data_IF_723328544124
#
_entry.id   IF_723328544124
#
_cell.length_a   1.000
_cell.length_b   1.000
_cell.length_c   1.000
_cell.angle_alpha   90.00
_cell.angle_beta   90.00
_cell.angle_gamma   90.00
#
_symmetry.space_group_name_H-M   'P 1'
#
loop_
_entity.id
_entity.type
_entity.pdbx_description
1 polymer ?
#
# COMPACT_ATOMS: atom_id res chain seq x y z
N UNK A 1 30.79 8.75 -7.38
CA UNK A 1 30.66 8.18 -6.03
C UNK A 1 29.66 7.97 -5.96
N UNK A 2 29.22 6.49 -5.45
CA UNK A 2 27.73 6.58 -4.96
C UNK A 2 27.53 5.33 -4.15
N UNK A 3 26.33 5.05 -2.97
CA UNK A 3 26.05 4.24 -2.25
C UNK A 3 26.88 3.15 -2.19
N UNK A 4 26.70 2.38 -3.32
CA UNK A 4 27.02 1.23 -3.39
C UNK A 4 28.81 1.04 -3.17
N UNK A 5 29.67 1.73 -4.01
CA UNK A 5 31.39 2.51 -3.52
C UNK A 5 31.68 2.82 -1.89
N UNK A 6 30.45 3.27 -1.67
CA UNK A 6 30.73 3.73 -0.30
C UNK A 6 30.07 3.10 0.38
N UNK A 7 29.65 1.84 0.47
CA UNK A 7 28.97 1.24 1.88
C UNK A 7 29.93 0.46 2.77
N UNK A 8 30.97 -0.01 2.22
CA UNK A 8 31.97 -0.90 3.37
C UNK A 8 32.61 0.01 3.92
N UNK A 9 32.54 -0.23 5.20
CA UNK A 9 33.18 0.48 6.79
C UNK A 9 32.03 1.75 6.71
N UNK A 10 31.07 1.74 6.00
CA UNK A 10 30.22 3.10 6.13
C UNK A 10 28.90 2.33 7.54
N UNK A 11 28.40 3.60 8.55
CA UNK A 11 27.10 3.42 9.54
C UNK A 11 25.54 2.27 8.67
N UNK A 12 26.19 2.10 7.44
CA UNK A 12 25.12 1.65 6.55
C UNK A 12 25.43 0.21 6.16
N UNK A 13 26.45 -0.25 6.75
CA UNK A 13 27.14 -1.72 6.09
C UNK A 13 25.97 -2.37 6.19
N UNK A 14 25.38 -2.72 7.23
CA UNK A 14 24.50 -3.56 7.90
C UNK A 14 22.44 -3.04 8.26
N UNK A 15 22.84 -1.86 7.43
CA UNK A 15 21.33 -1.13 7.77
C UNK A 15 20.34 -1.54 6.64
N UNK A 16 20.66 -2.00 5.43
CA UNK A 16 19.50 -2.29 4.91
C UNK A 16 19.15 -3.99 4.66
N UNK A 17 17.84 -4.12 3.87
CA UNK A 17 17.50 -5.77 4.17
C UNK A 17 18.61 -6.76 3.76
N UNK A 18 18.74 -7.74 4.25
CA UNK A 18 19.64 -8.29 3.67
C UNK A 18 19.86 -9.39 2.33
N UNK A 19 18.51 -9.42 2.24
CA UNK A 19 18.26 -9.82 0.92
C UNK A 19 18.09 -8.61 -0.43
N UNK A 20 18.52 -7.34 -0.08
CA UNK A 20 18.45 -6.54 -1.09
C UNK A 20 19.73 -6.83 -2.03
N UNK A 21 19.75 -6.78 -3.53
CA UNK A 21 20.81 -6.89 -4.27
C UNK A 21 20.52 -5.67 -4.56
N UNK A 22 22.03 -4.71 -4.15
CA UNK A 22 21.96 -3.01 -4.46
C UNK A 22 21.95 -2.56 -6.10
N UNK A 23 22.44 -3.68 -6.70
CA UNK A 23 23.19 -3.57 -8.17
C UNK A 23 22.25 -3.77 -9.14
N UNK A 24 21.50 -4.85 -8.65
CA UNK A 24 19.70 -5.01 -9.70
C UNK A 24 19.04 -3.62 -8.98
N UNK A 25 18.58 -2.68 -7.61
CA UNK A 25 17.52 -2.28 -7.41
C UNK A 25 18.04 -0.59 -8.38
N UNK A 26 20.11 -0.92 -8.39
CA UNK A 26 20.48 0.65 -8.91
C UNK A 26 19.38 0.25 -10.73
N UNK A 27 19.68 -0.60 -11.41
CA UNK A 27 19.28 -1.64 -12.74
C UNK A 27 17.98 -1.24 -12.74
N UNK A 28 16.68 -1.23 -11.69
CA UNK A 28 16.04 -0.75 -11.89
C UNK A 28 15.66 0.83 -12.34
N UNK A 29 16.46 1.52 -11.68
CA UNK A 29 16.17 2.62 -11.54
C UNK A 29 17.17 3.45 -12.69
N UNK A 30 17.47 2.96 -13.14
CA UNK A 30 18.99 3.67 -14.40
C UNK A 30 17.79 3.24 -16.14
N UNK A 31 16.70 2.88 -15.81
CA UNK A 31 15.94 2.84 -17.34
C UNK A 31 15.24 4.15 -17.37
N UNK A 32 15.55 4.77 -18.83
CA UNK A 32 14.70 5.97 -18.87
C UNK A 32 13.48 6.13 -18.28
N UNK A 33 12.40 7.00 -18.35
CA UNK A 33 11.94 7.90 -17.50
C UNK A 33 10.63 7.39 -18.49
N UNK A 34 10.79 7.35 -19.88
CA UNK A 34 9.67 6.72 -20.84
C UNK A 34 9.21 5.31 -20.65
N UNK A 35 10.17 4.82 -20.53
CA UNK A 35 10.19 3.52 -20.69
C UNK A 35 9.59 2.63 -18.95
N UNK A 36 8.82 3.49 -17.83
CA UNK A 36 8.44 3.17 -17.35
C UNK A 36 6.92 2.07 -17.25
N UNK A 37 6.34 2.31 -18.11
CA UNK A 37 4.79 2.03 -18.68
C UNK A 37 5.01 0.47 -19.63
N UNK A 38 6.48 -0.13 -20.23
CA UNK A 38 6.63 -0.72 -20.65
C UNK A 38 6.65 -2.46 -19.91
N UNK A 39 5.84 -2.94 -20.54
CA UNK A 39 5.41 -4.58 -20.04
C UNK A 39 6.67 -5.42 -19.54
N UNK A 40 6.46 -6.06 -18.52
CA UNK A 40 7.40 -6.86 -18.62
C UNK A 40 6.71 -7.96 -18.34
N UNK A 41 7.53 -9.37 -18.49
CA UNK A 41 6.96 -10.75 -18.81
C UNK A 41 6.14 -11.16 -17.44
N UNK A 42 6.40 -10.77 -16.30
CA UNK A 42 6.10 -11.30 -15.18
C UNK A 42 4.19 -10.71 -15.00
N UNK A 43 4.21 -9.52 -15.37
CA UNK A 43 2.98 -8.85 -15.45
C UNK A 43 1.48 -9.33 -15.73
N UNK A 44 0.87 -9.00 -14.99
CA UNK A 44 -0.92 -9.36 -15.37
C UNK A 44 -1.09 -8.97 -16.84
N UNK A 45 -1.89 -9.33 -17.70
CA UNK A 45 -2.33 -8.52 -18.77
C UNK A 45 -3.21 -7.81 -18.70
N UNK A 46 -4.00 -7.87 -17.42
CA UNK A 46 -4.79 -6.72 -17.08
C UNK A 46 -4.26 -5.56 -16.21
N UNK A 47 -2.87 -5.83 -15.95
CA UNK A 47 -2.28 -4.99 -15.50
C UNK A 47 -1.64 -3.97 -16.42
N UNK A 48 -2.09 -2.39 -15.29
CA UNK A 48 -1.61 -1.38 -15.90
C UNK A 48 -1.11 -0.36 -14.87
N UNK A 49 0.34 0.14 -15.56
CA UNK A 49 0.64 1.85 -14.65
C UNK A 49 0.12 2.62 -15.52
N UNK A 50 -0.02 4.02 -14.85
CA UNK A 50 -1.06 4.95 -15.16
C UNK A 50 -0.52 6.33 -14.48
N UNK A 51 -0.06 7.05 -15.18
CA UNK A 51 0.90 8.46 -14.92
C UNK A 51 -0.48 9.00 -14.61
N UNK A 52 0.08 10.29 -13.93
CA UNK A 52 -0.51 10.90 -13.53
C UNK A 52 0.02 12.60 -13.31
N UNK A 53 -0.53 13.55 -14.08
CA UNK A 53 0.30 14.79 -13.84
C UNK A 53 0.53 15.43 -12.75
N UNK A 54 -0.58 15.76 -11.52
CA UNK A 54 -0.64 16.18 -10.61
C UNK A 54 -1.25 15.53 -9.56
N UNK A 55 -0.77 15.96 -8.34
CA UNK A 55 -1.78 15.26 -7.23
C UNK A 55 -3.25 14.88 -7.21
N UNK A 56 -3.85 16.27 -7.58
CA UNK A 56 -5.30 15.87 -8.03
C UNK A 56 -5.80 15.01 -8.90
N UNK A 57 -5.36 14.88 -9.91
CA UNK A 57 -5.55 14.10 -10.86
C UNK A 57 -5.34 12.43 -10.48
N UNK A 58 -4.20 12.51 -9.73
CA UNK A 58 -3.69 11.27 -9.41
C UNK A 58 -4.74 10.42 -7.95
N UNK A 59 -5.37 11.52 -7.03
CA UNK A 59 -5.97 11.46 -6.44
C UNK A 59 -7.95 11.26 -6.63
N UNK A 60 -7.69 11.94 -7.94
CA UNK A 60 -9.07 11.94 -8.35
C UNK A 60 -8.91 10.66 -9.60
N UNK A 61 -8.27 10.05 -10.19
CA UNK A 61 -8.44 8.76 -10.51
C UNK A 61 -8.63 7.37 -10.06
N UNK A 62 -7.82 7.47 -8.72
CA UNK A 62 -7.98 6.68 -7.80
C UNK A 62 -8.75 6.49 -6.75
N UNK A 63 -9.38 7.76 -7.05
CA UNK A 63 -11.09 7.68 -6.11
C UNK A 63 -12.02 7.25 -7.37
N UNK A 64 -12.22 7.95 -8.37
CA UNK A 64 -13.38 6.99 -8.95
C UNK A 64 -12.91 5.81 -9.43
N UNK A 65 -11.63 5.36 -9.32
CA UNK A 65 -11.43 3.72 -9.70
C UNK A 65 -11.76 2.87 -8.57
N UNK A 66 -11.99 3.37 -7.16
CA UNK A 66 -12.53 2.82 -6.19
C UNK A 66 -14.13 2.88 -6.34
N UNK A 67 -14.77 4.16 -6.29
CA UNK A 67 -16.07 4.46 -6.54
C UNK A 67 -16.56 3.56 -7.64
N UNK A 68 -16.12 3.30 -8.77
CA UNK A 68 -16.57 2.71 -10.18
C UNK A 68 -16.93 1.20 -9.75
N UNK A 69 -15.95 0.91 -8.82
CA UNK A 69 -15.28 -0.67 -9.21
C UNK A 69 -16.57 -1.53 -7.41
N UNK A 70 -16.83 -0.49 -6.80
CA UNK A 70 -17.92 -0.23 -5.89
C UNK A 70 -19.30 -0.19 -6.36
N UNK A 71 -19.72 0.38 -7.30
CA UNK A 71 -21.05 0.78 -8.02
C UNK A 71 -21.08 -0.87 -9.02
N UNK A 72 -20.17 -0.87 -9.69
CA UNK A 72 -19.89 -2.33 -10.59
C UNK A 72 -20.15 -3.48 -9.78
N UNK A 73 -19.82 -3.73 -8.60
CA UNK A 73 -20.10 -5.07 -7.60
C UNK A 73 -21.65 -4.65 -7.50
N UNK A 74 -22.16 -3.52 -7.02
CA UNK A 74 -23.62 -3.26 -6.66
C UNK A 74 -24.46 -3.77 -7.75
N UNK A 75 -24.13 -2.98 -9.25
CA UNK A 75 -24.94 -3.38 -10.18
C UNK A 75 -24.71 -4.99 -10.32
N UNK A 76 -23.76 -5.24 -10.18
CA UNK A 76 -24.00 -6.78 -10.60
C UNK A 76 -24.45 -7.78 -9.49
N UNK A 77 -24.72 -7.10 -8.39
CA UNK A 77 -25.78 -7.78 -7.10
C UNK A 77 -24.68 -8.67 -6.10
N UNK A 78 -23.61 -8.41 -6.65
CA UNK A 78 -22.08 -8.96 -5.87
C UNK A 78 -21.99 -8.09 -4.48
N UNK A 79 -21.27 -8.80 -3.39
CA UNK A 79 -20.76 -8.49 -2.42
C UNK A 79 -19.25 -8.10 -2.68
N UNK A 80 -18.77 -6.96 -2.46
CA UNK A 80 -17.32 -6.70 -2.18
C UNK A 80 -16.60 -6.29 -0.73
N UNK A 81 -15.50 -6.36 -1.25
CA UNK A 81 -14.13 -6.86 0.33
C UNK A 81 -13.78 -5.87 -0.69
N UNK A 82 -12.86 -4.72 0.14
CA UNK A 82 -12.17 -3.53 -0.05
C UNK A 82 -11.51 -3.76 1.30
N UNK A 83 -9.77 -4.63 0.91
CA UNK A 83 -8.36 -3.91 1.60
C UNK A 83 -8.37 -2.49 1.66
N UNK A 84 -8.18 -2.26 2.56
CA UNK A 84 -8.13 -0.63 2.20
C UNK A 84 -6.81 0.42 3.24
N UNK A 85 -5.78 1.01 2.66
CA UNK A 85 -4.83 1.21 3.80
C UNK A 85 -5.09 2.65 4.17
N UNK A 86 -4.73 3.54 4.74
CA UNK A 86 -4.63 5.08 5.21
C UNK A 86 -4.37 5.70 3.81
N UNK A 87 -2.84 6.04 3.87
CA UNK A 87 -2.62 6.36 2.69
C UNK A 87 -2.18 5.93 1.43
N UNK A 88 -2.24 6.71 -0.24
CA UNK A 88 -2.85 7.86 0.23
C UNK A 88 -4.34 8.22 0.28
N UNK A 89 -4.12 9.68 0.88
CA UNK A 89 -5.59 9.90 1.76
C UNK A 89 -6.43 10.24 0.92
N UNK A 90 -5.95 11.59 -0.55
CA UNK A 90 -6.75 12.25 -1.05
C UNK A 90 -7.97 11.20 -1.74
N UNK A 91 -7.36 10.06 -2.30
CA UNK A 91 -8.22 9.37 -3.12
C UNK A 91 -9.82 9.19 -2.26
N UNK A 92 -9.71 9.03 -1.15
CA UNK A 92 -10.98 9.43 -0.05
C UNK A 92 -12.65 9.97 -0.54
N UNK A 93 -11.42 11.40 -0.80
CA UNK A 93 -12.36 12.73 -1.21
C UNK A 93 -13.25 12.19 -2.22
N UNK A 94 -12.83 12.00 -2.99
CA UNK A 94 -13.09 11.61 -5.00
C UNK A 94 -13.71 10.40 -4.66
N UNK A 95 -13.54 9.34 -3.63
CA UNK A 95 -14.31 8.25 -3.89
C UNK A 95 -15.40 8.39 -3.11
N UNK A 96 -16.00 9.38 -2.27
CA UNK A 96 -16.78 9.60 -1.15
C UNK A 96 -18.05 10.92 -2.42
N UNK A 97 -17.29 11.58 -3.18
CA UNK A 97 -17.64 12.59 -3.95
C UNK A 97 -18.64 11.77 -5.50
N UNK A 98 -17.71 10.88 -6.09
CA UNK A 98 -18.56 9.92 -6.70
C UNK A 98 -19.52 8.90 -6.74
N UNK A 99 -19.75 8.53 -5.12
CA UNK A 99 -20.41 7.22 -4.95
C UNK A 99 -21.98 8.53 -4.64
N UNK A 100 -21.63 9.42 -4.02
CA UNK A 100 -22.31 10.82 -3.42
C UNK A 100 -23.30 11.01 -4.73
N UNK A 101 -22.62 11.58 -5.69
CA UNK A 101 -22.95 12.18 -6.75
C UNK A 101 -24.35 10.94 -8.08
N UNK A 102 -23.46 9.45 -7.46
CA UNK A 102 -24.14 8.57 -8.09
C UNK A 102 -25.54 8.00 -7.34
N UNK A 103 -25.48 8.67 -5.97
CA UNK A 103 -26.51 7.98 -4.78
C UNK A 103 -26.40 6.26 -4.89
N UNK A 104 -25.09 6.01 -4.64
CA UNK A 104 -24.39 4.87 -4.57
C UNK A 104 -24.24 4.53 -3.11
N UNK A 105 -24.72 3.75 -2.78
CA UNK A 105 -25.12 3.31 -1.13
C UNK A 105 -24.01 2.14 -0.77
N UNK A 106 -23.32 1.78 -0.45
CA UNK A 106 -22.17 0.93 -0.23
C UNK A 106 -22.38 -0.49 1.49
N UNK A 107 -23.87 -0.71 0.79
CA UNK A 107 -24.02 -1.53 1.58
C UNK A 107 -23.77 -2.92 1.63
N UNK A 108 -23.31 -3.09 0.21
CA UNK A 108 -22.74 -4.50 0.19
C UNK A 108 -21.46 -4.57 -0.13
N UNK A 109 -20.95 -3.33 0.61
CA UNK A 109 -19.13 -3.55 0.42
C UNK A 109 -18.74 -3.72 2.24
N UNK A 110 -17.14 -4.30 2.51
CA UNK A 110 -16.95 -4.96 3.57
C UNK A 110 -15.44 -4.73 3.41
N UNK A 111 -14.99 -3.44 4.47
CA UNK A 111 -13.83 -2.75 4.55
C UNK A 111 -12.83 -3.21 5.58
N UNK A 112 -12.07 -3.53 4.87
CA UNK A 112 -10.53 -4.50 6.12
C UNK A 112 -9.44 -3.25 6.17
N UNK A 113 -9.19 -3.08 6.63
CA UNK A 113 -7.85 -1.86 6.81
C UNK A 113 -6.39 -2.66 7.23
N UNK A 114 -5.32 -2.16 6.38
CA UNK A 114 -4.40 -2.99 6.09
C UNK A 114 -3.74 -3.29 7.40
N UNK A 115 -3.60 -2.16 8.15
CA UNK A 115 -2.67 -2.27 9.20
C UNK A 115 -2.84 -1.22 10.12
N UNK A 116 -2.64 -1.30 11.30
CA UNK A 116 -2.60 0.13 12.17
C UNK A 116 -1.35 0.21 13.44
N UNK A 117 -1.02 1.21 13.92
CA UNK A 117 0.10 1.74 14.56
C UNK A 117 0.21 0.62 15.97
N UNK A 118 1.00 0.17 16.86
CA UNK A 118 1.09 -0.60 18.00
C UNK A 118 2.21 -0.67 18.93
N UNK A 119 1.87 -1.12 19.68
CA UNK A 119 3.10 -1.46 20.54
C UNK A 119 3.93 -3.01 20.13
N UNK A 120 4.53 -3.87 21.18
CA UNK A 120 4.86 -5.01 21.22
C UNK A 120 4.08 -6.03 21.30
N UNK A 121 2.91 -5.88 21.81
CA UNK A 121 2.08 -6.69 22.37
C UNK A 121 0.72 -6.67 21.21
N UNK A 122 0.80 -5.82 20.37
CA UNK A 122 0.03 -5.45 19.38
C UNK A 122 -1.07 -4.31 19.40
N UNK A 123 -1.32 -3.57 20.98
CA UNK A 123 -1.92 -2.98 21.46
C UNK A 123 -1.96 -1.54 20.87
N UNK A 124 -3.28 -1.23 20.05
CA UNK A 124 -3.46 -0.15 19.05
C UNK A 124 -3.70 0.83 20.03
N UNK A 125 -3.64 2.09 19.48
CA UNK A 125 -4.06 4.07 19.78
C UNK A 125 -5.88 3.50 19.59
N UNK A 126 -6.26 4.62 20.78
CA UNK A 126 -7.56 4.67 20.87
C UNK A 126 -8.24 4.76 19.39
N UNK A 127 -9.45 4.64 19.14
CA UNK A 127 -10.16 4.58 18.13
C UNK A 127 -10.27 6.39 17.30
N UNK A 128 -10.49 7.20 18.47
CA UNK A 128 -10.49 8.84 18.06
C UNK A 128 -9.11 9.05 18.49
N UNK A 129 -7.84 8.65 18.50
CA UNK A 129 -6.65 9.32 18.65
C UNK A 129 -6.52 9.95 17.11
N UNK A 130 -5.88 11.09 16.87
CA UNK A 130 -5.32 11.82 16.15
C UNK A 130 -4.23 10.56 14.63
N UNK A 131 -3.56 9.75 15.82
CA UNK A 131 -2.65 9.04 15.01
C UNK A 131 -3.33 7.14 14.52
N UNK A 132 -4.42 7.36 15.26
CA UNK A 132 -5.36 5.86 15.06
C UNK A 132 -5.56 5.97 13.26
N UNK A 133 -5.34 4.77 12.55
CA UNK A 133 -6.05 4.80 11.45
C UNK A 133 -7.74 4.36 10.98
N UNK A 134 -7.88 4.16 12.21
CA UNK A 134 -9.50 3.41 12.76
C UNK A 134 -10.15 5.37 12.57
N UNK A 135 -9.42 6.55 12.92
CA UNK A 135 -9.96 7.27 12.64
C UNK A 135 -9.75 8.19 11.26
N UNK A 136 -8.44 8.39 11.28
CA UNK A 136 -8.54 8.42 9.70
C UNK A 136 -9.37 8.33 9.00
N UNK A 137 -9.85 6.61 8.87
CA UNK A 137 -10.88 6.41 7.78
C UNK A 137 -11.93 6.54 8.19
N UNK A 138 -12.82 7.08 9.41
CA UNK A 138 -13.73 7.55 9.66
C UNK A 138 -13.83 8.78 9.40
N UNK A 139 -12.95 9.35 9.22
CA UNK A 139 -13.17 10.88 8.73
C UNK A 139 -12.59 11.39 7.72
N UNK A 140 -12.45 10.20 6.81
CA UNK A 140 -11.69 10.84 5.42
C UNK A 140 -12.85 9.56 4.25
N UNK A 141 -13.30 8.93 4.77
CA UNK A 141 -14.64 7.66 3.91
C UNK A 141 -15.84 7.30 4.70
N UNK A 142 -15.69 6.89 5.27
CA UNK A 142 -16.69 6.33 6.05
C UNK A 142 -17.90 7.13 6.60
N UNK A 143 -17.26 8.71 7.75
CA UNK A 143 -18.22 9.28 7.80
C UNK A 143 -18.63 10.12 6.42
N UNK A 144 -17.63 10.52 5.92
CA UNK A 144 -18.50 11.74 4.72
C UNK A 144 -19.75 10.91 3.82
N UNK A 145 -19.66 9.99 4.01
CA UNK A 145 -20.86 8.96 3.41
C UNK A 145 -22.16 9.15 3.63
N UNK A 146 -22.38 9.72 4.64
CA UNK A 146 -23.34 9.56 5.74
C UNK A 146 -24.59 8.05 5.41
N UNK A 147 -25.68 8.84 5.02
CA UNK A 147 -26.73 7.28 4.76
C UNK A 147 -26.05 6.23 3.79
N UNK A 148 -25.41 6.38 3.15
CA UNK A 148 -24.74 5.84 1.99
C UNK A 148 -23.61 5.16 2.40
N UNK A 149 -22.89 4.97 3.52
CA UNK A 149 -21.75 4.88 4.37
C UNK A 149 -21.99 2.84 4.42
N UNK A 150 -20.52 2.43 4.95
CA UNK A 150 -20.54 0.99 5.13
C UNK A 150 -21.31 0.54 6.31
N UNK A 151 -21.32 -0.41 6.55
CA UNK A 151 -22.07 -0.53 7.93
C UNK A 151 -20.99 -1.10 8.67
N UNK A 152 -21.54 -0.33 9.85
CA UNK A 152 -19.83 -0.79 10.69
C UNK A 152 -19.91 -1.95 11.66
N UNK A 153 -20.51 -3.02 11.14
CA UNK A 153 -20.91 -4.14 11.35
C UNK A 153 -19.72 -4.92 10.23
N UNK A 154 -19.38 -4.06 9.06
CA UNK A 154 -18.55 -4.64 7.51
C UNK A 154 -17.64 -3.51 7.64
N UNK A 155 -17.15 -2.95 9.28
CA UNK A 155 -15.96 -2.08 9.10
C UNK A 155 -14.67 -2.81 10.10
N UNK A 156 -13.68 -2.95 9.76
CA UNK A 156 -12.74 -3.61 9.95
C UNK A 156 -11.53 -3.23 10.22
N UNK A 157 -10.93 -2.93 11.48
CA UNK A 157 -9.41 -2.07 11.97
C UNK A 157 -8.53 -3.22 12.22
N UNK A 158 -7.11 -3.23 12.07
CA UNK A 158 -5.59 -4.15 12.23
C UNK A 158 -5.77 -4.03 13.81
N UNK A 159 -6.52 -4.14 14.20
CA UNK A 159 -6.21 -4.23 15.88
C UNK A 159 -5.94 -5.62 16.28
N UNK A 160 -5.33 -6.47 17.51
CA UNK A 160 -5.17 -7.45 18.30
C UNK A 160 -5.84 -8.83 17.95
N UNK A 161 -7.10 -7.49 18.11
CA UNK A 161 -8.44 -8.71 18.60
C UNK A 161 -8.92 -9.27 17.01
N UNK A 162 -9.35 -8.21 16.17
CA UNK A 162 -9.83 -7.89 14.76
C UNK A 162 -8.53 -8.58 13.69
N UNK A 163 -7.68 -8.16 13.74
CA UNK A 163 -6.79 -8.90 12.50
C UNK A 163 -6.89 -10.21 12.13
N UNK A 164 -6.12 -11.03 13.62
CA UNK A 164 -6.35 -12.52 13.39
C UNK A 164 -8.06 -12.94 12.87
N UNK A 165 -8.81 -12.61 12.74
CA UNK A 165 -10.22 -13.17 12.04
C UNK A 165 -10.45 -12.84 10.94
N UNK A 166 -9.33 -12.02 9.93
CA UNK A 166 -9.82 -11.36 8.64
C UNK A 166 -9.71 -12.81 7.70
N UNK A 167 -8.47 -13.52 7.92
CA UNK A 167 -8.25 -14.74 6.72
C UNK A 167 -9.99 -14.91 6.53
N UNK A 168 -10.73 -15.90 7.66
CA UNK A 168 -11.22 -16.58 8.07
C UNK A 168 -12.62 -15.90 7.26
N UNK A 169 -12.75 -14.12 7.88
CA UNK A 169 -13.93 -13.17 7.09
C UNK A 169 -14.04 -12.98 5.78
N UNK A 170 -12.63 -12.86 5.29
CA UNK A 170 -12.68 -12.54 3.74
C UNK A 170 -12.83 -14.22 2.79
N UNK A 171 -12.06 -15.19 3.52
CA UNK A 171 -12.73 -16.43 3.24
C UNK A 171 -14.16 -17.10 3.19
N UNK A 172 -14.81 -16.40 4.05
CA UNK A 172 -16.43 -16.83 4.36
C UNK A 172 -16.91 -16.10 3.21
N UNK A 173 -16.82 -14.49 3.10
CA UNK A 173 -17.47 -13.71 2.09
C UNK A 173 -16.88 -14.35 0.63
N UNK A 174 -15.73 -14.50 0.74
CA UNK A 174 -15.29 -14.91 -1.27
C UNK A 174 -15.87 -16.15 -1.25
N UNK A 175 -16.26 -17.58 -0.36
CA UNK A 175 -16.79 -18.75 -0.66
C UNK A 175 -18.62 -17.71 -1.22
N UNK A 176 -18.81 -17.46 -0.92
CA UNK A 176 -20.51 -16.25 -0.96
C UNK A 176 -20.00 -15.59 -2.34
N UNK A 177 -18.92 -15.92 -3.12
CA UNK A 177 -18.91 -15.07 -4.43
C UNK A 177 -18.75 -13.49 -4.52
N UNK A 178 -18.15 -13.16 -3.09
CA UNK A 178 -17.79 -11.93 -2.59
C UNK A 178 -16.26 -11.59 -3.95
N UNK A 179 -16.20 -10.37 -4.25
CA UNK A 179 -14.73 -10.05 -4.62
C UNK A 179 -14.36 -9.32 -3.87
N UNK A 180 -12.94 -9.39 -4.22
CA UNK A 180 -11.67 -9.35 -3.49
C UNK A 180 -11.21 -8.02 -4.29
N UNK A 181 -10.98 -6.96 -4.05
CA UNK A 181 -9.95 -5.34 -4.09
C UNK A 181 -8.88 -5.13 -2.93
N UNK A 182 -7.92 -5.07 -3.27
CA UNK A 182 -6.55 -4.65 -3.01
C UNK A 182 -6.39 -3.29 -2.56
N UNK A 183 -6.71 -2.31 -2.36
CA UNK A 183 -6.54 -0.73 -2.57
C UNK A 183 -4.75 -0.96 -1.54
N UNK A 184 -3.60 -0.38 -2.52
CA UNK A 184 -2.61 0.07 -1.42
C UNK A 184 -1.94 0.86 -1.73
N UNK A 185 -0.85 1.41 -1.41
CA UNK A 185 0.36 2.06 -1.68
C UNK A 185 2.02 1.44 -1.30
N UNK A 186 3.11 1.68 -2.07
CA UNK A 186 4.28 1.08 -1.83
C UNK A 186 4.90 2.25 -1.01
N UNK A 187 5.41 1.72 -0.07
CA UNK A 187 6.78 1.92 1.05
C UNK A 187 8.23 2.35 0.44
N UNK A 188 8.97 3.23 1.19
CA UNK A 188 10.11 3.40 1.02
C UNK A 188 11.24 2.03 0.98
N UNK A 189 10.72 0.95 1.44
CA UNK A 189 11.69 -0.28 1.60
C UNK A 189 10.02 -1.32 0.52
N UNK A 190 9.87 -0.72 0.10
CA UNK A 190 9.18 -1.72 -0.90
C UNK A 190 8.18 -2.80 -0.52
N UNK A 191 7.34 -2.13 0.52
CA UNK A 191 6.23 -3.05 1.53
C UNK A 191 5.02 -2.90 1.03
N UNK A 192 4.56 -4.02 1.14
CA UNK A 192 2.97 -3.90 1.53
C UNK A 192 2.06 -3.05 2.69
N UNK A 193 1.35 -2.59 2.76
CA UNK A 193 0.81 -2.37 4.50
C UNK A 193 2.27 -2.06 5.31
N UNK A 194 2.69 -2.48 6.39
CA UNK A 194 4.11 -2.83 7.27
C UNK A 194 4.20 -4.22 6.91
N UNK A 195 3.93 -4.93 6.24
CA UNK A 195 4.89 -6.56 5.51
C UNK A 195 5.63 -6.20 5.05
N UNK A 196 7.13 -5.93 5.43
CA UNK A 196 8.54 -5.62 5.04
C UNK A 196 9.40 -6.43 4.58
N UNK A 197 10.45 -6.21 3.85
CA UNK A 197 11.32 -7.10 3.68
C UNK A 197 12.07 -8.25 4.25
N UNK A 198 12.53 -7.28 5.16
CA UNK A 198 12.96 -8.58 6.36
C UNK A 198 12.69 -9.69 7.12
N UNK A 199 11.63 -9.74 6.78
CA UNK A 199 10.25 -10.67 7.13
C UNK A 199 10.54 -11.85 6.36
N UNK A 200 11.65 -11.76 5.11
CA UNK A 200 11.44 -12.59 3.99
C UNK A 200 12.51 -13.56 4.83
N UNK A 201 13.47 -13.02 5.83
CA UNK A 201 14.64 -14.68 6.02
C UNK A 201 13.45 -15.21 7.09
N UNK A 202 12.51 -15.22 7.55
CA UNK A 202 12.08 -15.98 8.31
C UNK A 202 11.00 -17.15 7.69
N UNK A 203 11.35 -17.64 6.35
CA UNK A 203 10.73 -18.07 5.61
C UNK A 203 11.23 -18.91 4.71
N UNK A 204 11.46 -20.48 4.73
CA UNK A 204 12.33 -20.85 3.81
C UNK A 204 12.15 -21.27 2.42
N UNK A 205 11.14 -20.79 2.06
CA UNK A 205 10.38 -20.61 0.45
C UNK A 205 9.41 -19.46 0.24
N UNK A 206 9.52 -18.91 -1.31
CA UNK A 206 8.68 -18.27 -1.95
C UNK A 206 6.59 -18.65 -1.30
N UNK A 207 6.37 -19.83 -1.62
CA UNK A 207 5.76 -20.55 -0.73
C UNK A 207 5.09 -20.45 0.43
N UNK A 208 6.27 -20.66 1.54
CA UNK A 208 5.44 -20.72 3.17
C UNK A 208 5.97 -18.84 3.46
N UNK A 209 6.42 -18.24 2.09
CA UNK A 209 6.85 -16.62 2.91
C UNK A 209 4.62 -16.14 2.56
N UNK A 210 4.19 -16.25 1.27
CA UNK A 210 2.76 -16.10 0.86
C UNK A 210 2.00 -16.51 1.51
N UNK A 211 1.84 -17.34 2.70
CA UNK A 211 0.75 -18.08 3.75
C UNK A 211 0.31 -17.15 4.64
N UNK A 212 1.00 -16.19 5.78
CA UNK A 212 0.62 -15.70 6.25
C UNK A 212 -0.49 -14.76 6.18
N UNK A 213 -1.18 -14.48 6.86
CA UNK A 213 -2.31 -13.71 6.89
C UNK A 213 -1.87 -12.22 7.28
N UNK A 214 -0.81 -12.46 8.71
CA UNK A 214 -1.13 -11.03 9.44
C UNK A 214 0.11 -10.89 9.93
N UNK A 215 0.53 -10.07 10.72
CA UNK A 215 1.25 -9.98 12.14
C UNK A 215 0.53 -8.90 13.03
N UNK A 216 1.32 -9.93 14.49
CA UNK A 216 1.01 -8.63 15.49
C UNK A 216 2.41 -8.54 16.14
N UNK A 217 2.27 -6.73 16.19
CA UNK A 217 3.36 -6.18 17.15
C UNK A 217 4.71 -5.86 15.88
N UNK A 218 4.51 -6.25 14.50
CA UNK A 218 5.69 -6.05 13.95
C UNK A 218 6.68 -4.99 13.64
N UNK A 219 8.01 -5.75 13.81
CA UNK A 219 9.17 -4.68 13.97
C UNK A 219 9.38 -4.16 12.79
N UNK A 220 9.69 -2.47 12.40
CA UNK A 220 9.45 -2.31 11.29
C UNK A 220 10.93 -1.77 11.13
N UNK A 221 11.33 -1.73 9.85
CA UNK A 221 12.73 -0.98 9.32
C UNK A 221 12.69 0.37 9.78
N UNK A 222 14.13 0.85 10.25
CA UNK A 222 14.01 2.17 10.39
C UNK A 222 13.69 3.39 9.71
N UNK A 223 13.80 2.61 7.81
CA UNK A 223 13.72 3.53 6.79
C UNK A 223 12.03 3.66 6.83
N UNK A 224 10.78 2.98 7.13
CA UNK A 224 9.71 2.74 7.45
C UNK A 224 9.80 4.35 8.34
N UNK A 225 10.26 4.04 9.62
CA UNK A 225 9.84 4.96 10.21
C UNK A 225 10.59 6.42 10.22
N UNK A 226 11.18 6.55 9.16
CA UNK A 226 12.13 7.93 8.50
C UNK A 226 11.16 8.18 7.74
N UNK A 227 10.84 7.51 7.04
CA UNK A 227 9.81 8.14 5.70
C UNK A 227 8.66 8.32 6.52
N UNK A 228 7.69 7.89 7.96
CA UNK A 228 6.46 8.51 8.71
C UNK A 228 6.98 9.68 9.35
N UNK A 229 8.05 9.91 9.92
CA UNK A 229 8.55 10.74 10.62
C UNK A 229 8.84 12.21 9.43
N UNK A 230 8.62 11.84 8.50
CA UNK A 230 8.28 13.16 7.31
C UNK A 230 6.89 12.98 6.84
N UNK A 231 6.32 11.88 5.98
CA UNK A 231 5.00 11.90 5.71
C UNK A 231 3.72 12.37 6.46
N UNK A 232 3.96 11.87 7.82
CA UNK A 232 2.64 11.45 8.64
C UNK A 232 2.81 11.96 9.63
N UNK A 233 4.32 12.29 10.76
CA UNK A 233 4.54 12.83 11.95
C UNK A 233 5.56 14.14 11.75
N UNK A 234 5.24 14.83 10.79
CA UNK A 234 5.69 16.52 10.61
C UNK A 234 7.12 16.59 11.17
N UNK A 235 8.13 15.86 10.68
CA UNK A 235 8.95 15.19 10.70
C UNK A 235 10.31 15.56 12.43
N UNK A 236 8.84 15.11 13.14
CA UNK A 236 8.97 14.87 14.73
C UNK A 236 8.87 13.07 15.10
N UNK A 237 10.51 12.36 14.64
CA UNK A 237 10.58 10.88 14.64
C UNK A 237 10.10 10.15 16.19
N UNK A 238 10.43 11.12 17.05
CA UNK A 238 10.08 10.88 17.82
C UNK A 238 8.24 10.33 18.54
N UNK A 239 7.75 10.38 17.69
CA UNK A 239 6.10 10.39 17.65
C UNK A 239 5.99 9.10 16.84
N UNK A 240 6.76 8.65 16.27
CA UNK A 240 6.41 7.80 15.01
C UNK A 240 6.36 6.17 15.82
N UNK A 241 5.96 5.16 16.05
CA UNK A 241 5.51 3.86 16.60
C UNK A 241 6.34 3.23 15.94
N UNK A 242 7.53 2.74 16.45
CA UNK A 242 8.57 1.19 15.60
C UNK A 242 7.53 -0.13 15.12
N UNK A 243 6.62 0.20 15.67
CA UNK A 243 5.81 -1.08 15.57
C UNK A 243 4.05 -0.65 14.87
N UNK A 244 4.13 -2.07 14.72
CA UNK A 244 2.43 -2.08 13.83
C UNK A 244 1.92 -3.61 13.60
N UNK A 245 0.58 -3.77 13.48
CA UNK A 245 -0.13 -4.85 13.21
C UNK A 245 -0.22 -4.61 11.85
N UNK A 246 -0.66 -5.75 11.33
CA UNK A 246 -0.04 -5.57 9.69
C UNK A 246 -0.83 -6.75 8.94
N UNK A 247 -1.74 -6.61 8.26
CA UNK A 247 -2.07 -7.80 7.00
C UNK A 247 -0.54 -8.58 6.36
N UNK A 248 -0.64 -10.12 5.60
CA UNK A 248 0.40 -10.10 5.18
C UNK A 248 -0.38 -11.14 3.61
N UNK A 249 0.72 -11.52 2.95
CA UNK A 249 0.45 -11.71 1.66
C UNK A 249 -0.52 -12.67 1.53
N UNK A 250 -0.64 -13.64 2.34
CA UNK A 250 -1.79 -14.43 2.40
C UNK A 250 -3.17 -13.89 2.28
N UNK A 251 -3.13 -12.54 1.99
CA UNK A 251 -4.63 -11.66 2.20
C UNK A 251 -3.98 -10.44 0.85
N UNK A 252 -3.19 -10.10 0.72
CA UNK A 252 -2.63 -8.93 -0.61
C UNK A 252 -3.10 -9.61 -1.60
N UNK A 253 -2.22 -11.20 -1.50
CA UNK A 253 -1.97 -11.84 -3.38
C UNK A 253 -3.17 -12.88 -3.79
N UNK A 254 -4.29 -12.41 -2.89
CA UNK A 254 -5.60 -12.95 -3.63
C UNK A 254 -6.60 -12.59 -4.46
N UNK A 255 -5.99 -10.90 -4.82
CA UNK A 255 -7.24 -10.34 -5.08
C UNK A 255 -7.38 -10.32 -6.38
N UNK A 256 -8.77 -10.31 -6.84
CA UNK A 256 -9.13 -10.06 -7.92
C UNK A 256 -9.14 -8.87 -8.80
N UNK A 257 -9.01 -7.67 -7.91
CA UNK A 257 -8.08 -6.40 -8.34
C UNK A 257 -7.38 -5.61 -7.98
N UNK A 258 -6.34 -5.21 -8.41
CA UNK A 258 -5.56 -4.18 -7.71
C UNK A 258 -6.38 -2.69 -7.70
N UNK A 259 -5.45 -1.78 -6.99
CA UNK A 259 -5.98 -0.41 -6.88
C UNK A 259 -4.47 -0.05 -6.39
N UNK A 260 -3.42 0.25 -6.86
CA UNK A 260 -2.49 0.95 -5.95
C UNK A 260 -2.05 2.39 -6.48
N UNK A 261 -1.32 3.06 -5.89
CA UNK A 261 -0.96 4.45 -5.91
C UNK A 261 0.67 4.79 -5.28
N UNK A 262 1.38 5.62 -6.16
CA UNK A 262 2.73 6.01 -5.74
C UNK A 262 2.48 7.72 -6.31
N UNK A 263 2.58 8.76 -4.96
CA UNK A 263 2.56 10.29 -5.24
C UNK A 263 3.72 10.65 -4.29
N UNK A 264 4.53 10.33 -3.37
CA UNK A 264 5.72 10.33 -2.62
C UNK A 264 6.55 11.25 -3.81
N UNK A 265 6.55 12.45 -4.05
CA UNK A 265 6.96 13.80 -4.56
C UNK A 265 6.69 14.25 -3.46
N UNK A 266 7.68 15.19 -3.35
CA UNK A 266 8.07 16.91 -2.42
C UNK A 266 8.21 17.79 -3.20
N UNK A 267 7.99 19.12 -2.73
CA UNK A 267 8.12 20.08 -3.22
C UNK A 267 9.34 20.32 -3.72
N UNK A 268 9.70 21.03 -4.89
CA UNK A 268 11.58 21.48 -5.36
C UNK A 268 11.57 20.20 -6.04
N UNK A 269 11.54 19.43 -6.74
CA UNK A 269 11.31 17.91 -7.19
C UNK A 269 12.45 17.23 -6.02
N UNK A 270 12.16 17.22 -5.35
CA UNK A 270 12.50 16.14 -3.85
C UNK A 270 11.45 14.76 -4.36
N UNK A 271 11.94 13.86 -4.34
CA UNK A 271 10.85 12.48 -4.00
C UNK A 271 11.84 11.34 -3.33
N UNK A 272 10.77 11.04 -2.43
CA UNK A 272 11.05 9.59 -1.73
C UNK A 272 10.96 7.97 -2.53
N UNK A 273 9.83 8.01 -3.11
CA UNK A 273 9.24 7.00 -3.50
C UNK A 273 9.47 6.38 -5.58
N UNK A 274 10.65 7.32 -6.10
CA UNK A 274 10.70 6.78 -7.36
C UNK A 274 11.46 5.81 -7.26
N UNK A 275 12.86 5.15 -6.57
CA UNK A 275 13.20 4.02 -6.40
C UNK A 275 12.50 2.73 -6.13
N UNK A 276 11.55 3.08 -5.30
CA UNK A 276 10.57 2.15 -4.32
C UNK A 276 9.45 1.48 -5.76
N UNK A 277 9.44 2.62 -6.76
CA UNK A 277 7.89 2.44 -8.05
C UNK A 277 8.88 1.52 -9.02
N UNK A 278 10.08 2.28 -9.48
CA UNK A 278 10.68 1.35 -10.17
C UNK A 278 10.99 0.29 -9.89
N UNK A 279 11.38 -0.60 -8.87
CA UNK A 279 12.03 -1.53 -8.49
C UNK A 279 10.46 -2.22 -7.89
N UNK A 280 9.08 -1.76 -7.63
CA UNK A 280 8.82 -2.68 -8.01
C UNK A 280 7.92 -2.74 -9.48
N UNK A 281 8.02 -2.11 -10.18
CA UNK A 281 7.51 -2.48 -11.91
C UNK A 281 8.38 -3.41 -12.43
N UNK A 282 10.06 -3.29 -12.02
CA UNK A 282 11.38 -3.95 -12.95
C UNK A 282 11.92 -4.75 -12.25
N UNK A 283 11.84 -5.08 -10.78
CA UNK A 283 12.64 -6.00 -10.43
C UNK A 283 12.17 -7.61 -10.48
N UNK A 284 10.58 -7.55 -10.88
CA UNK A 284 10.45 -9.41 -10.67
C UNK A 284 9.75 -9.76 -9.13
N UNK A 285 8.77 -10.42 -9.33
CA UNK A 285 8.26 -11.32 -7.65
C UNK A 285 9.80 -11.51 -6.75
N UNK A 286 9.62 -11.08 -5.46
CA UNK A 286 10.54 -11.29 -4.84
C UNK A 286 10.23 -11.13 -3.29
N UNK A 287 9.93 -12.07 -2.34
CA UNK A 287 9.55 -12.41 -1.26
C UNK A 287 10.59 -10.78 -0.31
N UNK A 288 11.61 -10.39 -0.47
CA UNK A 288 12.56 -9.18 0.03
C UNK A 288 12.29 -7.92 -0.90
N UNK A 289 10.99 -7.74 -1.67
CA UNK A 289 10.27 -6.71 -2.46
C UNK A 289 9.03 -6.86 -2.66
N UNK A 290 8.62 -7.37 -1.29
CA UNK A 290 6.99 -7.52 -1.04
C UNK A 290 6.25 -6.67 -1.87
N UNK A 291 6.72 -5.71 -2.79
CA UNK A 291 5.65 -4.74 -3.84
C UNK A 291 5.32 -5.41 -4.97
N UNK A 292 6.74 -6.13 -5.34
CA UNK A 292 6.75 -6.42 -6.89
C UNK A 292 5.90 -7.71 -6.85
N UNK A 293 5.57 -8.19 -5.94
CA UNK A 293 4.38 -8.94 -6.34
C UNK A 293 3.17 -8.58 -6.68
N UNK A 294 2.71 -7.61 -6.78
CA UNK A 294 1.32 -6.31 -7.19
C UNK A 294 0.79 -6.76 -8.42
N UNK A 295 2.31 -6.29 -9.31
CA UNK A 295 1.93 -6.29 -10.89
C UNK A 295 1.55 -7.56 -11.18
N UNK A 296 1.90 -8.81 -10.91
CA UNK A 296 1.10 -9.87 -11.24
C UNK A 296 -0.24 -10.08 -11.57
N UNK A 297 -1.08 -9.04 -10.36
CA UNK A 297 -2.46 -9.23 -10.12
C UNK A 297 -2.92 -8.25 -11.30
N UNK A 298 -4.53 -8.10 -11.56
CA UNK A 298 -5.02 -7.73 -12.39
C UNK A 298 -5.20 -6.18 -11.32
N UNK A 299 -5.15 -5.06 -12.23
CA UNK A 299 -5.65 -4.12 -12.14
C UNK A 299 -4.47 -2.50 -12.47
N UNK A 300 -4.51 -1.59 -11.64
CA UNK A 300 -4.19 -0.09 -12.02
C UNK A 300 -3.27 0.13 -11.02
N UNK A 301 -1.84 0.60 -11.61
CA UNK A 301 -0.97 1.22 -10.16
C UNK A 301 -0.98 2.80 -10.85
N UNK A 302 -1.69 3.78 -10.01
CA UNK A 302 -1.09 5.26 -10.06
C UNK A 302 -0.43 5.49 -9.76
N UNK A 303 0.43 6.53 -10.69
CA UNK A 303 1.86 7.30 -9.91
C UNK A 303 2.10 8.56 -10.62
N UNK A 304 2.48 9.52 -9.86
CA UNK A 304 3.04 10.95 -10.29
C UNK A 304 3.80 11.03 -11.65
N UNK A 305 3.88 11.64 -12.45
CA UNK A 305 4.80 11.11 -13.71
C UNK A 305 6.32 11.65 -13.02
N UNK A 306 6.32 12.41 -12.68
CA UNK A 306 7.44 13.20 -11.82
C UNK A 306 8.75 11.79 -11.54
N UNK A 307 7.88 10.66 -10.84
CA UNK A 307 8.37 9.82 -10.01
C UNK A 307 8.84 8.87 -11.10
N UNK A 308 8.93 8.88 -12.13
CA UNK A 308 9.36 7.84 -13.37
C UNK A 308 11.02 8.82 -13.47
N UNK A 309 10.87 10.04 -13.53
CA UNK A 309 12.66 10.03 -13.43
C UNK A 309 12.85 11.55 -14.53
N UNK A 310 14.14 11.23 -14.90
CA UNK A 310 15.40 10.65 -14.33
C UNK A 310 15.56 11.19 -13.16
N UNK A 311 16.05 9.93 -12.30
CA UNK A 311 16.40 9.92 -10.89
C UNK A 311 17.78 10.27 -11.17
N UNK A 312 18.41 11.01 -11.06
CA UNK A 312 19.42 11.57 -11.25
C UNK A 312 19.91 12.74 -9.72
N UNK A 313 21.19 12.63 -9.38
CA UNK A 313 21.26 13.33 -8.01
C UNK A 313 21.40 14.92 -8.30
N UNK A 314 20.04 15.37 -7.63
CA UNK A 314 20.72 17.68 -7.73
C UNK A 314 20.86 17.93 -6.37
N UNK A 315 21.31 18.94 -6.73
CA UNK A 315 22.12 20.04 -5.42
C UNK A 315 20.29 20.86 -5.03
N UNK A 316 19.66 20.15 -4.16
CA UNK A 316 18.23 21.46 -3.66
C UNK A 316 18.25 21.80 -2.40
#
# INVERSE_FOLDING_TARGET
MNLISTLKGSLLENFFPEGWDLAKIDACCANPPESITERQSWWNKKFAPVPCETVADFDMMMGHEIALTIKQSKDAGEEIIFILPVGPMGMYRWAVYFLTEWDVDCKHVHGFNMDEWSDEDGNTLAPSDPGAFQNAMQDAFYGPLRKLTVPKKQRHFATKISLPKYGEQIGELRSKGARLVVVFGIGRVMHIAFWEPHFAAEYKSVEEWKKPTHRIGAKLHPLTIEQNAITSFKSRTTLVPCRANTIGPGLFLGADKIIGGCDGALNRGMMWQGLSLWVTLRHGPSPWIPSSFMPTQAGKLFFLTELAGPLAAECN
#
